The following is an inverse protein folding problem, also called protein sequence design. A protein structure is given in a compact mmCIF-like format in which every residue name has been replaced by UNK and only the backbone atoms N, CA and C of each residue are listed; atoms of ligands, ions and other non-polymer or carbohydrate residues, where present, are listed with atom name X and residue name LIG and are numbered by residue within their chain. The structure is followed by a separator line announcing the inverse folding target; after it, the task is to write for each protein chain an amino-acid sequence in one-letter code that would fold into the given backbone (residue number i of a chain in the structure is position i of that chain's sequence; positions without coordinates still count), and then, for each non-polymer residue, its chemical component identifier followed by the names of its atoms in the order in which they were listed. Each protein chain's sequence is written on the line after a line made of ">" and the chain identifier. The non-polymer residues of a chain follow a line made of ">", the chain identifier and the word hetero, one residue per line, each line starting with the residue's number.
data_IF_520122026055
#
_entry.id   IF_520122026055
#
_cell.length_a   1.000
_cell.length_b   1.000
_cell.length_c   1.000
_cell.angle_alpha   90.00
_cell.angle_beta   90.00
_cell.angle_gamma   90.00
#
_symmetry.space_group_name_H-M   'P 1'
#
loop_
_entity.id
_entity.type
_entity.pdbx_description
1 polymer ?
#
# COMPACT_ATOMS: atom_id res chain seq x y z
N UNK A 1 11.16 -43.14 15.09
CA UNK A 1 12.47 -43.17 13.88
C UNK A 1 13.29 -43.97 15.37
N UNK A 2 13.59 -43.44 16.38
CA UNK A 2 14.44 -44.10 17.62
C UNK A 2 14.22 -45.83 17.42
N UNK A 3 12.96 -46.04 17.83
CA UNK A 3 12.41 -47.00 17.81
C UNK A 3 12.91 -48.18 16.76
N UNK A 4 12.91 -47.99 15.65
CA UNK A 4 12.85 -48.40 14.13
C UNK A 4 14.90 -48.16 14.50
N UNK A 5 15.73 -47.66 14.52
CA UNK A 5 17.21 -47.95 14.47
C UNK A 5 17.49 -48.64 15.80
N UNK A 6 17.10 -49.04 16.97
CA UNK A 6 17.08 -49.69 18.09
C UNK A 6 16.73 -51.21 17.50
N UNK A 7 15.40 -51.01 16.73
CA UNK A 7 15.35 -52.97 16.53
C UNK A 7 16.84 -53.20 15.11
N UNK A 8 17.14 -52.40 14.43
CA UNK A 8 18.06 -52.94 13.60
C UNK A 8 19.15 -53.13 14.12
N UNK A 9 19.67 -52.63 15.35
CA UNK A 9 20.86 -52.42 15.96
C UNK A 9 20.79 -53.90 16.44
N UNK A 10 19.63 -54.08 17.23
CA UNK A 10 19.19 -55.25 18.03
C UNK A 10 19.04 -56.93 16.87
N UNK A 11 18.18 -56.35 15.70
CA UNK A 11 18.79 -57.02 14.18
C UNK A 11 20.24 -57.81 13.94
N UNK A 12 20.94 -56.79 13.79
CA UNK A 12 23.08 -56.71 13.29
C UNK A 12 23.41 -57.36 14.76
N UNK A 13 22.87 -57.02 16.23
CA UNK A 13 23.85 -57.73 16.95
C UNK A 13 23.47 -59.08 17.31
N UNK A 14 22.25 -59.89 17.28
CA UNK A 14 22.13 -61.10 17.35
C UNK A 14 21.73 -61.93 15.77
N UNK A 15 22.55 -61.18 14.54
CA UNK A 15 22.48 -61.51 13.54
C UNK A 15 23.23 -63.05 13.45
N UNK A 16 23.27 -64.40 13.22
CA UNK A 16 23.82 -65.39 13.05
C UNK A 16 25.04 -64.84 11.92
N UNK A 17 26.32 -65.82 13.12
CA UNK A 17 27.29 -65.76 11.67
C UNK A 17 27.01 -67.03 10.83
N UNK A 18 27.42 -66.49 10.08
CA UNK A 18 27.29 -67.37 8.19
C UNK A 18 28.90 -67.22 7.71
N UNK A 19 29.07 -68.18 7.44
CA UNK A 19 30.17 -68.61 6.15
C UNK A 19 29.80 -67.94 4.86
N UNK A 20 28.70 -67.59 4.26
CA UNK A 20 28.89 -67.12 3.26
C UNK A 20 29.33 -65.79 3.05
N UNK A 21 30.33 -66.28 1.82
CA UNK A 21 31.37 -64.86 1.34
C UNK A 21 30.04 -63.85 0.77
N UNK A 22 28.87 -63.98 0.16
CA UNK A 22 28.18 -62.84 -0.58
C UNK A 22 26.80 -62.43 0.82
N UNK A 23 27.11 -62.74 1.80
CA UNK A 23 26.50 -62.06 3.11
C UNK A 23 27.28 -60.97 3.25
N UNK A 24 26.77 -59.39 3.25
CA UNK A 24 27.11 -58.79 3.17
C UNK A 24 26.44 -57.90 4.25
N UNK A 25 25.38 -58.13 5.36
CA UNK A 25 24.17 -57.87 5.76
C UNK A 25 24.73 -56.89 7.12
N UNK A 26 25.67 -57.97 8.09
CA UNK A 26 26.28 -56.72 9.01
C UNK A 26 27.01 -55.69 8.70
N UNK A 27 27.80 -56.20 7.51
CA UNK A 27 28.82 -55.41 6.86
C UNK A 27 28.14 -53.83 6.72
N UNK A 28 27.32 -54.21 5.88
CA UNK A 28 26.71 -52.61 5.46
C UNK A 28 26.01 -51.99 6.21
N UNK A 29 24.73 -52.81 7.16
CA UNK A 29 23.98 -52.39 8.18
C UNK A 29 24.31 -51.88 9.40
N UNK A 30 25.52 -52.15 9.45
CA UNK A 30 26.40 -51.27 10.99
C UNK A 30 26.50 -50.06 11.03
N UNK A 31 27.08 -50.16 9.70
CA UNK A 31 27.93 -48.73 9.35
C UNK A 31 26.46 -47.64 8.57
N UNK A 32 25.73 -48.53 8.45
CA UNK A 32 24.11 -47.53 8.33
C UNK A 32 23.18 -47.18 9.62
N UNK A 33 23.32 -48.37 10.26
CA UNK A 33 22.49 -47.86 11.94
C UNK A 33 23.14 -47.19 12.84
N UNK A 34 25.25 -47.52 13.12
CA UNK A 34 25.97 -45.82 13.56
C UNK A 34 25.40 -44.83 12.63
N UNK A 35 25.46 -44.78 11.60
CA UNK A 35 25.23 -43.44 11.01
C UNK A 35 24.12 -42.69 11.29
N UNK A 36 22.65 -43.44 11.34
CA UNK A 36 21.55 -43.47 11.43
C UNK A 36 21.20 -43.08 13.22
N UNK A 37 21.67 -43.39 14.27
CA UNK A 37 21.57 -43.05 15.39
C UNK A 37 22.55 -41.62 15.52
N UNK A 38 23.56 -41.82 14.65
CA UNK A 38 23.97 -40.42 15.35
C UNK A 38 23.27 -39.09 14.30
N UNK A 39 22.20 -39.51 13.15
CA UNK A 39 21.66 -38.27 12.57
C UNK A 39 20.33 -38.08 13.27
N UNK A 40 19.81 -39.20 14.19
CA UNK A 40 18.60 -39.09 15.06
C UNK A 40 19.14 -38.52 16.23
N UNK A 41 19.99 -38.65 16.91
CA UNK A 41 20.58 -37.64 18.25
C UNK A 41 20.62 -36.16 17.98
N UNK A 42 21.17 -36.10 16.24
CA UNK A 42 20.91 -34.28 15.94
C UNK A 42 20.02 -33.93 16.15
N UNK A 43 18.97 -34.69 15.14
CA UNK A 43 17.63 -34.12 15.47
C UNK A 43 17.01 -34.64 16.54
N UNK A 44 17.29 -35.59 17.72
CA UNK A 44 16.49 -35.22 18.97
C UNK A 44 16.57 -33.85 19.44
N UNK A 45 18.28 -33.65 19.16
CA UNK A 45 18.44 -32.67 20.38
C UNK A 45 17.83 -31.40 19.81
N UNK A 46 18.17 -31.10 18.03
CA UNK A 46 17.05 -29.59 17.59
C UNK A 46 15.61 -29.79 17.79
N UNK A 47 15.00 -30.67 17.71
CA UNK A 47 13.63 -31.03 18.50
C UNK A 47 13.47 -30.76 20.02
N UNK A 48 14.27 -30.90 20.94
CA UNK A 48 14.55 -30.66 22.27
C UNK A 48 14.52 -29.09 22.38
N UNK A 49 15.53 -28.36 21.58
CA UNK A 49 15.91 -27.04 21.71
C UNK A 49 14.79 -26.17 20.98
N UNK A 50 14.07 -26.84 20.17
CA UNK A 50 12.66 -25.94 19.41
C UNK A 50 11.45 -26.23 20.63
N UNK A 51 10.99 -26.88 21.21
CA UNK A 51 10.22 -27.07 22.23
C UNK A 51 10.77 -26.49 23.46
N UNK A 52 12.00 -25.81 23.92
CA UNK A 52 12.28 -25.50 24.95
C UNK A 52 12.02 -23.98 24.53
N UNK A 53 12.39 -23.57 23.50
CA UNK A 53 12.35 -22.29 22.53
C UNK A 53 10.67 -21.96 22.82
N UNK A 54 9.77 -22.68 22.21
CA UNK A 54 8.17 -22.19 22.11
C UNK A 54 7.54 -22.54 24.07
N UNK A 55 8.10 -23.19 24.93
CA UNK A 55 7.94 -23.37 26.52
C UNK A 55 8.38 -21.87 26.69
N UNK A 56 9.53 -21.19 26.65
CA UNK A 56 10.04 -20.03 26.59
C UNK A 56 9.28 -18.54 26.08
N UNK A 57 8.84 -18.79 24.67
CA UNK A 57 7.65 -18.02 24.33
C UNK A 57 6.51 -18.11 25.11
N UNK A 58 5.72 -19.06 25.46
CA UNK A 58 4.81 -19.30 26.03
C UNK A 58 4.83 -18.62 27.84
N UNK A 59 6.00 -18.77 28.56
CA UNK A 59 6.19 -17.90 29.81
C UNK A 59 6.63 -16.30 29.32
N UNK A 60 7.19 -16.06 28.00
CA UNK A 60 7.28 -14.61 27.69
C UNK A 60 5.94 -13.99 27.10
N UNK A 61 4.99 -14.50 27.05
CA UNK A 61 3.68 -14.16 26.47
C UNK A 61 2.73 -14.39 27.00
N UNK A 62 2.99 -15.23 28.71
CA UNK A 62 1.82 -15.81 29.12
C UNK A 62 0.84 -16.36 28.64
N UNK A 63 1.02 -17.56 27.73
CA UNK A 63 0.52 -18.59 27.34
C UNK A 63 0.56 -20.23 27.64
N UNK A 64 0.11 -20.98 27.53
CA UNK A 64 -0.32 -22.46 28.04
C UNK A 64 0.59 -23.46 26.84
N UNK A 65 2.04 -23.50 26.40
CA UNK A 65 2.37 -24.14 25.55
C UNK A 65 1.92 -25.53 25.33
N UNK A 66 1.28 -26.49 25.94
CA UNK A 66 0.63 -27.64 25.97
C UNK A 66 -0.98 -27.56 25.50
N UNK A 67 -1.33 -26.16 25.77
CA UNK A 67 -2.67 -26.17 24.97
C UNK A 67 -2.75 -25.66 23.75
N UNK A 68 -1.83 -25.05 23.10
CA UNK A 68 -2.16 -24.19 22.18
C UNK A 68 -0.59 -25.05 21.28
N UNK A 69 -0.38 -25.37 20.16
CA UNK A 69 -0.11 -26.12 19.36
C UNK A 69 1.45 -25.13 18.89
N UNK A 70 2.43 -25.36 18.33
CA UNK A 70 3.18 -24.29 17.62
C UNK A 70 2.85 -23.87 16.58
N UNK A 71 1.75 -24.96 15.56
CA UNK A 71 1.46 -24.69 14.18
C UNK A 71 0.68 -23.39 14.15
N UNK A 72 -0.58 -23.78 15.64
CA UNK A 72 -1.74 -22.68 15.66
C UNK A 72 -0.92 -21.84 16.01
N UNK A 73 0.24 -21.39 17.04
CA UNK A 73 0.39 -20.09 17.60
C UNK A 73 1.35 -19.12 16.62
N UNK A 74 1.71 -19.74 15.60
CA UNK A 74 2.80 -19.29 14.43
C UNK A 74 1.60 -18.61 13.24
N UNK A 75 0.70 -19.91 13.09
CA UNK A 75 -0.61 -19.91 11.91
C UNK A 75 -1.05 -18.60 12.80
N UNK A 76 -1.60 -18.33 13.89
CA UNK A 76 -2.64 -17.27 14.07
C UNK A 76 -1.82 -15.54 14.04
N UNK A 77 -0.49 -15.79 14.59
CA UNK A 77 0.50 -14.99 14.29
C UNK A 77 1.36 -14.37 12.82
N UNK A 78 1.04 -15.44 12.12
CA UNK A 78 0.98 -15.13 10.48
C UNK A 78 0.05 -14.50 9.83
N UNK A 79 -1.25 -14.88 10.40
CA UNK A 79 -2.77 -13.87 10.27
C UNK A 79 -2.49 -12.61 10.26
N UNK A 80 -2.60 -12.58 11.85
CA UNK A 80 -2.08 -11.25 12.66
C UNK A 80 -1.42 -10.17 11.65
N UNK A 81 0.23 -10.77 11.30
CA UNK A 81 0.92 -10.17 10.42
C UNK A 81 0.47 -9.67 9.22
N UNK A 82 -0.73 -10.23 8.41
CA UNK A 82 -1.02 -10.13 7.32
C UNK A 82 -2.40 -9.09 7.29
N UNK A 83 -3.05 -9.33 8.30
CA UNK A 83 -3.97 -7.85 8.45
C UNK A 83 -3.18 -6.82 8.60
N UNK A 84 -2.28 -6.64 9.47
CA UNK A 84 -1.82 -5.72 10.33
C UNK A 84 -1.55 -5.07 8.88
N UNK A 85 -0.40 -5.46 8.27
CA UNK A 85 0.45 -4.82 6.92
C UNK A 85 -0.85 -4.36 5.85
N UNK A 86 -1.78 -5.25 5.91
CA UNK A 86 -3.21 -4.89 5.09
C UNK A 86 -4.05 -3.51 5.90
N UNK A 87 -4.54 -3.25 7.05
CA UNK A 87 -4.91 -2.21 7.96
C UNK A 87 -3.70 -1.01 7.58
N UNK A 88 -2.99 -1.13 7.53
CA UNK A 88 -1.89 0.30 7.55
C UNK A 88 -2.08 0.43 6.15
N UNK A 89 -2.06 -0.21 4.88
CA UNK A 89 -2.41 0.19 3.96
C UNK A 89 -3.74 1.13 3.59
N UNK A 90 -4.45 -0.13 4.38
CA UNK A 90 -5.75 1.07 4.40
C UNK A 90 -6.37 1.90 5.15
N UNK A 91 -5.35 2.29 6.18
CA UNK A 91 -5.27 3.60 6.99
C UNK A 91 -4.89 4.41 6.03
N UNK A 92 -3.53 4.14 4.89
CA UNK A 92 -3.12 5.21 4.14
C UNK A 92 -4.13 5.83 2.80
N UNK A 93 -4.60 4.71 2.47
CA UNK A 93 -5.73 5.07 1.68
C UNK A 93 -6.68 5.89 1.76
N UNK A 94 -7.32 5.37 2.98
CA UNK A 94 -8.35 6.44 3.85
C UNK A 94 -7.59 8.39 3.94
N UNK A 95 -6.37 7.77 4.68
CA UNK A 95 -5.95 9.67 5.09
C UNK A 95 -5.94 10.41 3.86
N UNK A 96 -5.51 9.67 2.61
CA UNK A 96 -5.46 10.29 0.92
C UNK A 96 -6.79 10.44 0.59
N UNK A 97 -7.63 10.12 0.71
CA UNK A 97 -9.22 10.12 0.54
C UNK A 97 -9.89 11.23 1.31
N UNK A 98 -9.71 11.08 2.68
CA UNK A 98 -9.52 12.16 3.35
C UNK A 98 -9.27 13.67 3.12
N UNK A 99 -8.27 13.59 2.59
CA UNK A 99 -7.28 15.50 2.15
C UNK A 99 -7.92 15.10 0.75
N UNK A 100 -7.99 14.51 -0.29
CA UNK A 100 -8.42 14.90 -1.08
C UNK A 100 -10.04 15.19 -1.45
N UNK A 101 -11.37 14.73 -0.30
CA UNK A 101 -12.43 15.22 0.01
C UNK A 101 -12.52 17.17 0.41
N UNK A 102 -11.44 16.64 1.58
CA UNK A 102 -11.24 18.61 2.31
C UNK A 102 -10.95 19.49 1.09
N UNK A 103 -9.63 18.93 0.24
CA UNK A 103 -9.59 20.20 -0.87
C UNK A 103 -10.58 19.98 -1.62
N UNK A 104 -11.89 19.18 -2.15
CA UNK A 104 -12.66 19.39 -2.85
C UNK A 104 -13.99 19.97 -2.34
N UNK A 105 -13.89 20.42 -1.26
CA UNK A 105 -14.64 20.95 -0.13
C UNK A 105 -14.30 22.55 -0.10
N UNK A 106 -13.36 22.93 -0.08
CA UNK A 106 -12.73 24.12 0.15
C UNK A 106 -12.20 24.77 -1.04
N UNK A 107 -12.65 23.90 -2.02
CA UNK A 107 -12.51 24.51 -3.52
C UNK A 107 -13.49 25.14 -4.03
N UNK A 108 -15.07 23.69 -3.91
CA UNK A 108 -16.24 24.70 -3.75
C UNK A 108 -17.07 25.59 -2.87
N UNK A 109 -16.54 25.47 -1.49
CA UNK A 109 -16.63 26.87 -0.54
C UNK A 109 -16.33 28.04 -1.83
N UNK A 110 -14.73 27.94 -1.80
CA UNK A 110 -14.31 29.40 -2.46
C UNK A 110 -14.80 29.65 -3.62
N UNK A 111 -15.05 28.86 -4.46
CA UNK A 111 -15.99 29.02 -5.99
C UNK A 111 -17.21 29.81 -5.69
N UNK A 112 -17.98 29.09 -4.56
CA UNK A 112 -19.07 29.40 -4.30
C UNK A 112 -18.93 31.00 -3.70
N UNK A 113 -18.02 31.06 -2.73
CA UNK A 113 -18.02 32.51 -2.10
C UNK A 113 -17.38 33.68 -3.20
N UNK A 114 -16.57 33.21 -4.03
CA UNK A 114 -16.12 34.22 -5.73
C UNK A 114 -17.55 34.38 -6.35
N UNK A 115 -17.98 33.76 -6.19
CA UNK A 115 -19.86 33.76 -7.30
C UNK A 115 -20.94 34.35 -6.57
N UNK A 116 -20.72 34.26 -5.12
CA UNK A 116 -21.28 35.50 -4.57
C UNK A 116 -20.79 36.83 -4.67
N UNK A 117 -19.62 36.88 -4.35
CA UNK A 117 -19.12 38.58 -4.47
C UNK A 117 -19.37 39.00 -6.08
N UNK A 118 -19.24 38.23 -6.75
CA UNK A 118 -19.02 38.61 -8.07
C UNK A 118 -20.78 39.39 -8.49
N UNK A 119 -21.84 38.39 -7.84
CA UNK A 119 -22.97 39.11 -8.31
C UNK A 119 -23.08 39.97 -6.78
N UNK A 120 -22.87 40.40 -5.92
CA UNK A 120 -23.13 41.07 -5.42
C UNK A 120 -22.56 42.57 -5.87
N UNK A 121 -21.32 42.80 -6.40
CA UNK A 121 -20.44 43.61 -6.86
C UNK A 121 -21.07 44.30 -7.79
N UNK A 122 -21.42 43.09 -9.05
CA UNK A 122 -22.71 43.29 -10.41
C UNK A 122 -23.85 43.96 -9.76
N UNK A 123 -24.55 43.19 -8.88
CA UNK A 123 -26.16 44.40 -8.34
C UNK A 123 -25.26 45.69 -7.79
N UNK A 124 -24.86 46.10 -6.93
CA UNK A 124 -24.14 47.46 -6.40
C UNK A 124 -24.18 47.78 -7.76
N UNK A 125 -23.37 47.56 -9.03
CA UNK A 125 -23.60 48.82 -10.44
C UNK A 125 -24.62 48.90 -10.90
N UNK A 126 -25.34 47.94 -10.68
CA UNK A 126 -26.98 48.34 -11.03
C UNK A 126 -27.76 48.70 -10.11
N UNK A 127 -28.24 48.40 -9.09
CA UNK A 127 -29.26 49.28 -7.90
C UNK A 127 -28.53 50.92 -8.04
N UNK A 128 -27.40 51.50 -8.34
CA UNK A 128 -27.24 53.10 -8.73
C UNK A 128 -28.01 53.13 -9.95
N UNK A 129 -29.13 52.38 -10.53
CA UNK A 129 -29.83 52.78 -11.76
C UNK A 129 -31.42 52.92 -11.14
N UNK A 130 -31.87 52.19 -9.97
CA UNK A 130 -33.04 52.23 -9.39
C UNK A 130 -33.56 53.38 -8.52
N UNK A 131 -32.27 53.31 -7.71
CA UNK A 131 -32.74 54.91 -6.39
C UNK A 131 -32.28 56.00 -6.70
N UNK A 132 -32.39 56.10 -8.08
CA UNK A 132 -32.07 57.51 -8.61
C UNK A 132 -33.70 57.81 -9.36
N UNK A 133 -34.10 58.01 -8.96
CA UNK A 133 -35.89 58.70 -8.92
C UNK A 133 -35.58 59.72 -10.03
N UNK A 134 -35.73 59.68 -11.35
CA UNK A 134 -36.46 61.29 -12.19
C UNK A 134 -35.40 62.06 -12.08
N UNK A 135 -34.38 62.13 -13.09
CA UNK A 135 -33.58 63.22 -13.09
C UNK A 135 -32.04 63.24 -13.23
N UNK A 136 -31.27 62.39 -13.01
CA UNK A 136 -29.85 62.44 -12.53
C UNK A 136 -28.95 61.81 -14.30
N UNK A 137 -29.01 63.25 -15.11
CA UNK A 137 -28.27 63.12 -16.11
C UNK A 137 -26.68 62.31 -15.89
N UNK A 138 -26.36 61.81 -15.18
CA UNK A 138 -24.93 61.19 -14.98
C UNK A 138 -24.85 59.67 -14.94
N UNK A 139 -26.38 58.71 -15.03
CA UNK A 139 -25.75 57.36 -15.20
C UNK A 139 -25.17 57.10 -16.35
N UNK A 140 -25.19 57.60 -17.36
CA UNK A 140 -24.42 57.22 -19.18
C UNK A 140 -23.36 57.71 -18.78
N UNK A 141 -22.44 58.39 -17.83
CA UNK A 141 -21.24 58.76 -17.82
C UNK A 141 -20.41 58.30 -16.65
N UNK A 142 -20.94 58.03 -15.63
CA UNK A 142 -20.57 56.87 -14.82
C UNK A 142 -20.41 55.26 -15.58
N UNK A 143 -21.47 54.85 -16.16
CA UNK A 143 -20.70 53.82 -17.36
C UNK A 143 -20.03 53.94 -17.86
N UNK A 144 -19.90 55.12 -18.62
CA UNK A 144 -18.65 55.24 -19.56
C UNK A 144 -16.82 55.12 -18.73
N UNK A 145 -17.29 55.83 -17.77
CA UNK A 145 -16.46 56.12 -16.84
C UNK A 145 -15.39 54.96 -16.17
N UNK A 146 -16.66 54.05 -15.83
CA UNK A 146 -16.28 52.42 -15.56
C UNK A 146 -15.64 51.58 -16.16
N UNK A 147 -16.26 51.74 -17.84
CA UNK A 147 -15.60 50.90 -18.60
C UNK A 147 -14.50 51.55 -19.46
N UNK A 148 -14.30 52.95 -19.10
CA UNK A 148 -12.87 53.87 -19.65
C UNK A 148 -12.10 53.54 -19.01
N UNK A 149 -12.36 53.53 -16.87
CA UNK A 149 -11.44 53.37 -16.09
C UNK A 149 -11.43 51.72 -16.07
N UNK A 150 -11.13 51.18 -16.85
CA UNK A 150 -11.66 49.51 -17.10
C UNK A 150 -12.09 48.84 -15.77
N UNK A 151 -12.99 49.75 -14.51
CA UNK A 151 -13.39 48.71 -13.73
C UNK A 151 -14.55 47.95 -13.80
N UNK A 152 -15.20 48.03 -14.83
CA UNK A 152 -16.39 47.13 -15.51
C UNK A 152 -16.08 46.28 -15.65
N UNK A 153 -14.96 45.93 -16.28
CA UNK A 153 -14.01 44.15 -16.57
C UNK A 153 -12.73 43.71 -15.54
N UNK A 154 -12.47 44.29 -14.28
CA UNK A 154 -12.34 44.12 -13.68
C UNK A 154 -11.91 42.52 -13.45
N UNK A 155 -12.76 41.53 -13.15
CA UNK A 155 -13.12 40.42 -13.16
C UNK A 155 -12.55 39.20 -14.25
N UNK A 156 -12.19 39.51 -15.03
CA UNK A 156 -11.91 38.72 -16.58
C UNK A 156 -10.12 38.62 -16.46
N UNK A 157 -9.11 39.40 -15.49
CA UNK A 157 -7.81 39.49 -15.62
C UNK A 157 -7.27 38.74 -14.68
N UNK A 158 -7.99 38.22 -13.62
CA UNK A 158 -7.28 37.44 -12.36
C UNK A 158 -6.94 35.94 -13.16
N UNK A 159 -5.62 36.42 -14.03
CA UNK A 159 -5.21 35.37 -14.51
C UNK A 159 -4.53 34.80 -12.98
N UNK A 160 -4.37 33.63 -12.70
CA UNK A 160 -3.58 32.87 -11.70
C UNK A 160 -1.99 33.55 -12.10
N UNK A 161 -1.18 33.61 -11.59
CA UNK A 161 0.32 34.03 -11.73
C UNK A 161 1.20 33.03 -12.29
N UNK A 162 1.24 32.44 -13.37
CA UNK A 162 2.21 31.72 -14.37
C UNK A 162 3.53 32.00 -13.66
N UNK A 163 3.24 30.75 -12.34
CA UNK A 163 5.01 30.81 -12.14
C UNK A 163 6.06 30.34 -13.01
N UNK A 164 6.95 31.64 -13.28
CA UNK A 164 7.85 31.70 -14.51
C UNK A 164 8.84 30.44 -14.45
N UNK A 165 8.98 29.08 -14.27
CA UNK A 165 10.14 28.62 -13.54
C UNK A 165 9.81 27.06 -14.50
N UNK A 166 8.99 26.93 -15.49
CA UNK A 166 8.69 25.72 -16.38
C UNK A 166 8.87 26.93 -17.71
N UNK A 167 10.08 27.07 -18.48
CA UNK A 167 10.13 26.91 -19.92
C UNK A 167 10.27 25.57 -20.38
N UNK A 168 8.81 24.64 -20.35
CA UNK A 168 8.92 23.37 -21.03
C UNK A 168 8.84 23.89 -22.49
N UNK A 169 9.61 23.50 -23.05
CA UNK A 169 10.41 23.76 -24.47
C UNK A 169 8.86 22.82 -25.07
N UNK A 170 7.93 23.21 -26.25
CA UNK A 170 6.59 22.78 -26.96
C UNK A 170 7.47 22.40 -27.67
N UNK A 171 7.70 21.31 -27.71
CA UNK A 171 8.21 20.13 -29.10
C UNK A 171 7.01 20.42 -29.78
N UNK A 172 7.22 21.00 -31.05
CA UNK A 172 5.69 21.17 -31.92
C UNK A 172 6.46 19.69 -32.76
N UNK A 173 5.16 18.89 -32.43
CA UNK A 173 5.46 17.80 -32.97
C UNK A 173 4.73 17.90 -34.65
N UNK A 174 5.82 17.63 -35.20
CA UNK A 174 5.80 18.21 -36.83
C UNK A 174 4.39 17.18 -37.13
N UNK A 175 3.15 17.15 -37.91
CA UNK A 175 2.61 16.37 -38.65
C UNK A 175 3.58 15.89 -39.70
N UNK A 176 3.33 14.27 -39.81
CA UNK A 176 4.05 14.08 -41.12
C UNK A 176 3.11 12.93 -41.44
N UNK A 177 1.70 13.56 -42.45
CA UNK A 177 0.97 12.90 -43.16
C UNK A 177 2.18 11.49 -43.52
N UNK A 178 1.24 10.55 -43.05
CA UNK A 178 0.85 8.87 -44.03
C UNK A 178 0.18 8.64 -44.85
N UNK A 179 0.29 8.50 -46.33
CA UNK A 179 -0.05 8.76 -47.77
C UNK A 179 -0.60 7.12 -47.82
N UNK A 180 -1.54 7.18 -48.24
CA UNK A 180 -2.82 6.24 -48.91
C UNK A 180 -1.89 4.29 -49.06
N UNK A 181 -2.82 3.07 -48.55
CA UNK A 181 -2.67 2.38 -49.19
C UNK A 181 -3.18 1.62 -50.05
N UNK A 182 -1.85 1.24 -51.12
CA UNK A 182 -2.76 0.24 -52.00
C UNK A 182 -2.37 -1.29 -51.39
N UNK A 183 -3.60 -2.24 -51.71
CA UNK A 183 -4.80 -2.34 -52.59
C UNK A 183 -4.09 -3.16 -53.63
N UNK A 184 -3.44 -4.37 -53.71
CA UNK A 184 -3.47 -5.35 -54.70
C UNK A 184 -3.17 -6.38 -53.98
#
# INVERSE_FOLDING_TARGET
>A
MERHIQRLENDIENFPKTDDEKDKFVEKLSGFSKHSREQYEKLSTMHKNMQKLYESLGSYYAFDPHVLCVEDFFGDLASFRTLFVEAVKDNHKKREMEEKIKRARLAKEKAEREKQERQQKKKQLIDMNKEGGENETGVMDSLMEALQSGAAFRDRRKRTPRNDTRRAVLERSRSRHNGNPQAR
#
